data_IF_812457905035
#
_entry.id   IF_812457905035
#
_cell.length_a   1.000
_cell.length_b   1.000
_cell.length_c   1.000
_cell.angle_alpha   90.00
_cell.angle_beta   90.00
_cell.angle_gamma   90.00
#
_symmetry.space_group_name_H-M   'P 1'
#
loop_
_entity.id
_entity.type
_entity.pdbx_description
1 polymer ?
#
# COMPACT_ATOMS: atom_id res chain seq x y z
N UNK A 1 -6.01 -15.91 12.97
CA UNK A 1 -5.01 -14.83 12.85
C UNK A 1 -4.99 -13.89 13.91
N UNK A 2 -4.03 -13.08 14.55
CA UNK A 2 -3.97 -12.26 15.71
C UNK A 2 -4.65 -11.59 16.08
N UNK A 3 -5.85 -11.55 14.99
CA UNK A 3 -6.46 -9.86 15.20
C UNK A 3 -8.16 -10.57 14.89
N UNK A 4 -8.16 -11.86 15.37
CA UNK A 4 -9.62 -12.26 14.65
C UNK A 4 -10.96 -11.71 15.64
N UNK A 5 -10.53 -11.22 16.90
CA UNK A 5 -11.32 -10.63 18.30
C UNK A 5 -11.23 -9.27 18.34
N UNK A 6 -9.97 -8.40 17.58
CA UNK A 6 -9.72 -7.43 17.75
C UNK A 6 -11.36 -6.39 17.48
N UNK A 7 -12.03 -6.31 17.08
CA UNK A 7 -13.45 -5.27 17.00
C UNK A 7 -14.23 -5.44 17.96
N UNK A 8 -14.18 -6.24 19.08
CA UNK A 8 -14.91 -6.13 20.38
C UNK A 8 -14.65 -4.78 21.02
N UNK A 9 -13.35 -4.51 20.69
CA UNK A 9 -12.84 -3.34 21.80
C UNK A 9 -13.36 -1.91 20.89
N UNK A 10 -13.77 -2.16 19.28
CA UNK A 10 -14.49 -0.91 18.92
C UNK A 10 -16.01 -0.47 19.25
N UNK A 11 -16.31 -1.47 19.66
CA UNK A 11 -17.61 -1.55 20.48
C UNK A 11 -17.74 0.35 21.16
N UNK A 12 -18.63 1.25 20.88
CA UNK A 12 -19.30 2.21 21.11
C UNK A 12 -19.42 1.70 22.74
N UNK A 13 -18.68 2.85 23.77
CA UNK A 13 -19.23 2.58 25.17
C UNK A 13 -20.61 3.24 25.69
N UNK A 14 -21.11 3.97 24.78
CA UNK A 14 -22.22 4.68 25.09
C UNK A 14 -23.14 3.95 24.82
N UNK A 15 -23.80 3.10 23.33
CA UNK A 15 -24.88 2.84 23.32
C UNK A 15 -24.86 1.31 23.44
N UNK A 16 -23.68 0.42 23.49
CA UNK A 16 -23.32 -1.07 23.58
C UNK A 16 -23.72 -1.51 22.13
N UNK A 17 -23.69 -0.72 21.10
CA UNK A 17 -23.93 -1.87 19.85
C UNK A 17 -22.60 -2.16 19.32
N UNK A 18 -22.48 -3.44 18.15
CA UNK A 18 -21.51 -3.73 17.47
C UNK A 18 -21.34 -3.16 16.37
N UNK A 19 -20.38 -2.46 16.29
CA UNK A 19 -19.85 -2.81 15.04
C UNK A 19 -19.90 -3.93 14.08
N UNK A 20 -21.01 -4.24 13.17
CA UNK A 20 -21.64 -5.17 12.99
C UNK A 20 -20.52 -5.72 11.33
N UNK A 21 -20.63 -4.90 10.20
CA UNK A 21 -20.02 -5.07 9.76
C UNK A 21 -19.94 -3.76 8.81
N UNK A 22 -18.73 -3.11 8.14
CA UNK A 22 -18.48 -2.31 7.09
C UNK A 22 -17.24 -0.98 7.31
N UNK A 23 -17.37 -0.51 7.08
CA UNK A 23 -16.07 0.76 7.13
C UNK A 23 -16.44 1.81 8.70
N UNK A 24 -15.17 1.94 9.40
CA UNK A 24 -15.53 2.71 10.61
C UNK A 24 -14.18 2.76 10.94
N UNK A 25 -13.81 4.53 11.17
CA UNK A 25 -12.68 5.20 12.00
C UNK A 25 -12.80 5.24 13.24
N UNK A 26 -11.61 5.44 13.74
CA UNK A 26 -11.37 4.42 15.21
C UNK A 26 -9.72 4.94 15.72
N UNK A 27 -9.25 5.76 16.47
CA UNK A 27 -8.13 5.21 17.62
C UNK A 27 -7.86 3.49 17.38
N UNK A 28 -6.65 2.71 17.37
CA UNK A 28 -6.51 1.56 17.61
C UNK A 28 -6.37 1.45 19.04
N UNK A 29 -7.24 0.50 19.31
CA UNK A 29 -7.08 -0.25 20.88
C UNK A 29 -5.56 -0.53 21.48
N UNK A 30 -5.29 -0.07 22.48
CA UNK A 30 -3.50 -0.23 23.55
C UNK A 30 -3.41 -1.75 23.07
N UNK A 31 -3.85 -2.77 22.71
CA UNK A 31 -3.77 -3.39 22.82
C UNK A 31 -3.32 -4.51 21.26
N UNK A 32 -4.00 -3.82 20.33
CA UNK A 32 -3.71 -3.36 18.72
C UNK A 32 -2.49 -3.48 18.16
N UNK A 33 -2.43 -1.83 18.54
CA UNK A 33 -1.52 -0.79 18.49
C UNK A 33 -1.26 0.27 19.40
N UNK A 34 0.07 -0.42 20.09
CA UNK A 34 0.08 0.67 21.49
C UNK A 34 0.37 1.94 20.97
N UNK A 35 1.51 2.66 19.84
CA UNK A 35 2.37 3.60 19.32
C UNK A 35 0.70 4.51 18.77
N UNK A 36 0.01 3.72 18.10
CA UNK A 36 -1.72 4.38 17.40
C UNK A 36 -2.12 4.85 18.73
N UNK A 37 -2.20 3.96 19.74
CA UNK A 37 -3.13 4.31 20.63
C UNK A 37 -2.43 5.66 21.86
N UNK A 38 -1.35 5.82 21.75
CA UNK A 38 -0.82 6.63 22.81
C UNK A 38 -0.61 8.15 21.72
N UNK A 39 -1.02 7.96 20.30
CA UNK A 39 -0.62 9.24 19.69
C UNK A 39 -1.45 9.72 19.15
N UNK A 40 -3.22 8.73 19.75
CA UNK A 40 -4.26 9.05 19.44
C UNK A 40 -4.73 9.05 17.84
N UNK A 41 -3.93 8.44 17.19
CA UNK A 41 -3.94 8.86 16.02
C UNK A 41 -4.80 7.63 15.39
N UNK A 42 -6.35 8.57 14.49
CA UNK A 42 -7.58 7.04 13.90
C UNK A 42 -7.09 6.79 12.65
N UNK A 43 -7.69 5.37 12.47
CA UNK A 43 -7.14 4.93 11.33
C UNK A 43 -8.82 4.31 10.86
N UNK A 44 -8.62 3.97 9.27
CA UNK A 44 -9.97 3.33 8.56
C UNK A 44 -9.85 1.62 9.03
N UNK A 45 -10.59 1.21 9.27
CA UNK A 45 -11.01 -0.44 8.96
C UNK A 45 -11.94 -0.84 8.67
N UNK A 46 -11.99 -2.11 8.35
CA UNK A 46 -13.33 -3.05 8.28
C UNK A 46 -13.73 -4.11 8.59
N UNK A 47 -14.61 -3.89 8.94
CA UNK A 47 -15.21 -5.62 9.53
C UNK A 47 -16.48 -6.61 8.61
N UNK A 48 -16.02 -7.61 8.81
CA UNK A 48 -16.42 -8.22 7.95
C UNK A 48 -18.22 -8.56 8.92
N UNK A 49 -19.02 -9.62 8.19
CA UNK A 49 -20.53 -10.00 8.37
C UNK A 49 -20.05 -10.33 9.79
N UNK A 50 -19.37 -11.09 10.34
CA UNK A 50 -18.94 -11.49 11.75
C UNK A 50 -18.74 -10.70 12.91
N UNK A 51 -18.04 -8.97 12.52
CA UNK A 51 -17.55 -8.55 13.10
C UNK A 51 -16.02 -8.74 13.39
N UNK A 52 -15.13 -9.70 12.24
CA UNK A 52 -13.95 -9.36 12.03
C UNK A 52 -13.53 -8.75 11.44
N UNK A 53 -12.42 -8.21 11.77
CA UNK A 53 -11.54 -6.86 10.77
C UNK A 53 -10.23 -7.63 10.22
N UNK A 54 -10.47 -7.14 8.45
CA UNK A 54 -9.45 -7.54 7.51
C UNK A 54 -8.25 -7.21 8.08
N UNK A 55 -7.47 -8.17 8.12
CA UNK A 55 -5.71 -7.82 8.47
C UNK A 55 -4.92 -8.37 7.67
N UNK A 56 -3.80 -7.80 7.35
CA UNK A 56 -2.47 -8.66 6.74
C UNK A 56 -2.82 -8.71 5.67
N UNK A 57 -3.98 -8.28 4.98
CA UNK A 57 -4.24 -8.88 3.39
C UNK A 57 -5.19 -7.94 2.35
N UNK A 58 -5.28 -8.59 1.26
CA UNK A 58 -5.93 -7.46 0.18
C UNK A 58 -7.48 -8.04 -0.04
N UNK A 59 -8.30 -7.09 0.28
CA UNK A 59 -9.66 -7.44 0.35
C UNK A 59 -10.34 -6.91 -0.91
N UNK A 60 -11.45 -7.61 -1.44
CA UNK A 60 -12.40 -6.52 -2.94
C UNK A 60 -13.39 -5.98 -1.47
N UNK A 61 -13.90 -4.84 -1.97
CA UNK A 61 -14.95 -4.23 -1.09
C UNK A 61 -15.94 -3.36 -2.45
N UNK A 62 -16.78 -3.82 -2.78
CA UNK A 62 -17.83 -3.38 -3.64
C UNK A 62 -17.28 -3.06 -4.41
N UNK A 63 -16.37 -3.95 -5.16
CA UNK A 63 -15.25 -3.74 -6.46
C UNK A 63 -14.21 -3.05 -6.93
N UNK A 64 -14.15 -2.82 -5.45
CA UNK A 64 -12.75 -1.92 -5.15
C UNK A 64 -11.77 -2.63 -4.14
N UNK A 65 -10.45 -2.62 -4.67
CA UNK A 65 -9.05 -3.32 -4.11
C UNK A 65 -8.78 -2.41 -2.70
N UNK A 66 -8.58 -3.27 -1.77
CA UNK A 66 -8.21 -2.33 -0.51
C UNK A 66 -6.78 -3.33 0.27
N UNK A 67 -5.90 -2.52 1.04
CA UNK A 67 -5.16 -3.39 1.62
C UNK A 67 -5.33 -2.73 3.54
N UNK A 68 -4.94 -4.32 4.51
CA UNK A 68 -5.41 -3.89 5.70
C UNK A 68 -3.94 -4.18 6.17
N UNK A 69 -3.06 -3.76 7.04
CA UNK A 69 -1.86 -4.12 8.04
C UNK A 69 -2.69 -4.77 8.51
N UNK A 70 -1.12 -5.65 9.20
CA UNK A 70 -1.18 -6.88 10.59
C UNK A 70 -2.17 -6.77 11.53
N UNK A 71 -2.20 -5.18 11.45
CA UNK A 71 -3.23 -4.74 13.05
C UNK A 71 -4.29 -3.87 12.82
N UNK A 72 -5.03 -4.31 11.32
CA UNK A 72 -6.10 -4.00 10.75
C UNK A 72 -6.83 -2.96 9.55
N UNK A 73 -5.20 -1.60 10.09
CA UNK A 73 -5.56 -0.19 9.82
C UNK A 73 -5.73 -0.47 8.14
N UNK A 74 -6.36 0.51 7.53
CA UNK A 74 -6.45 0.84 6.18
C UNK A 74 -5.03 0.77 5.43
N UNK A 75 -4.42 0.56 4.53
CA UNK A 75 -3.05 1.29 3.97
C UNK A 75 -3.70 2.19 2.29
N UNK A 76 -3.15 3.17 2.84
CA UNK A 76 -3.07 4.12 1.68
C UNK A 76 -1.49 4.63 1.51
N UNK A 77 -2.23 5.70 -0.09
CA UNK A 77 -0.75 5.99 -0.45
C UNK A 77 0.07 5.18 -1.45
N UNK A 78 1.64 5.19 -1.87
CA UNK A 78 2.46 4.68 -1.93
C UNK A 78 3.27 3.24 -1.39
N UNK A 79 2.71 2.24 -1.38
CA UNK A 79 3.93 1.18 -0.48
C UNK A 79 4.21 -0.03 -1.54
N UNK A 80 5.32 -0.35 -0.46
CA UNK A 80 6.02 -1.49 -0.72
C UNK A 80 5.39 -2.49 -0.03
N UNK A 81 5.07 -3.63 -0.52
CA UNK A 81 4.57 -4.98 0.70
C UNK A 81 5.05 -6.12 0.33
N UNK A 82 5.39 -6.79 1.06
CA UNK A 82 5.86 -8.02 0.99
C UNK A 82 4.95 -8.78 1.40
N UNK A 83 4.24 -9.39 0.70
CA UNK A 83 3.15 -10.99 1.23
C UNK A 83 3.89 -11.93 2.13
N UNK A 84 3.48 -12.30 3.22
CA UNK A 84 3.86 -13.30 3.59
C UNK A 84 2.92 -14.73 3.88
N UNK A 85 2.70 -15.54 4.26
CA UNK A 85 1.71 -16.65 4.25
C UNK A 85 0.51 -16.55 4.56
N UNK A 86 0.41 -15.74 5.61
CA UNK A 86 -0.62 -15.65 6.07
C UNK A 86 -1.17 -14.35 6.68
N UNK A 87 -0.26 -13.20 6.31
CA UNK A 87 -0.05 -11.86 6.54
C UNK A 87 0.84 -10.98 5.81
N UNK A 88 0.93 -9.62 5.66
CA UNK A 88 1.51 -9.34 5.43
C UNK A 88 3.07 -9.23 5.80
N UNK A 89 4.49 -9.75 4.99
CA UNK A 89 5.72 -10.14 5.75
C UNK A 89 6.39 -8.49 6.42
N UNK A 90 5.93 -7.70 5.72
CA UNK A 90 6.63 -6.19 5.45
C UNK A 90 5.35 -5.29 4.56
N UNK A 91 5.24 -4.00 5.35
CA UNK A 91 5.07 -2.99 4.34
C UNK A 91 6.06 -1.96 4.64
N UNK A 92 6.44 -1.16 3.70
CA UNK A 92 7.41 -0.03 3.54
C UNK A 92 6.49 1.22 2.98
N UNK A 93 6.54 2.53 3.81
CA UNK A 93 6.09 3.52 3.61
C UNK A 93 6.94 4.49 3.63
N UNK A 94 6.57 5.92 2.59
CA UNK A 94 7.14 6.99 2.31
C UNK A 94 7.56 7.79 3.92
N UNK A 95 6.69 7.49 5.04
CA UNK A 95 6.16 8.09 6.21
C UNK A 95 6.80 7.51 7.17
N UNK A 96 7.89 6.33 6.81
CA UNK A 96 8.84 5.40 7.67
C UNK A 96 9.99 6.25 7.74
N UNK A 97 10.43 6.21 8.88
CA UNK A 97 11.70 6.87 9.33
C UNK A 97 13.26 6.85 8.54
N UNK A 98 13.02 5.57 8.18
CA UNK A 98 13.90 4.88 7.54
C UNK A 98 13.58 4.79 6.00
N UNK A 99 13.25 5.57 5.37
CA UNK A 99 12.45 5.19 4.28
C UNK A 99 11.80 6.39 3.39
N UNK A 100 12.39 6.54 2.55
CA UNK A 100 12.16 8.01 2.17
C UNK A 100 11.79 7.90 0.29
N UNK A 101 10.57 8.82 0.11
CA UNK A 101 10.26 8.66 -1.57
C UNK A 101 10.01 9.97 -1.58
N UNK A 102 11.14 10.98 -1.18
CA UNK A 102 10.40 12.31 -1.56
C UNK A 102 10.82 13.28 -2.59
N UNK A 103 11.81 12.09 -3.66
CA UNK A 103 11.53 12.58 -4.87
C UNK A 103 11.97 11.24 -5.95
N UNK A 104 12.20 11.35 -7.25
CA UNK A 104 12.12 10.11 -8.44
C UNK A 104 13.30 9.76 -7.91
N UNK A 105 14.42 10.07 -7.42
CA UNK A 105 15.76 9.16 -7.17
C UNK A 105 15.93 8.64 -6.36
N UNK A 106 15.28 8.65 -4.82
CA UNK A 106 15.31 8.07 -3.79
C UNK A 106 14.20 6.46 -3.69
N UNK A 107 12.59 7.23 -4.46
CA UNK A 107 12.11 6.18 -4.86
C UNK A 107 12.96 5.29 -5.35
N UNK A 108 13.44 5.45 -6.89
CA UNK A 108 14.34 4.55 -7.55
C UNK A 108 15.63 3.96 -6.88
N UNK A 109 15.98 4.37 -6.07
CA UNK A 109 16.95 3.81 -5.12
C UNK A 109 16.47 2.80 -3.90
N UNK A 110 15.31 3.10 -3.59
CA UNK A 110 14.52 1.98 -2.54
C UNK A 110 13.71 1.37 -3.54
N UNK A 111 12.95 0.98 -4.62
CA UNK A 111 12.51 0.35 -5.42
C UNK A 111 13.75 -0.76 -6.05
N UNK A 112 14.53 -0.56 -6.24
CA UNK A 112 16.16 -1.54 -6.82
C UNK A 112 15.99 -2.60 -5.15
N UNK A 113 16.01 -1.76 -4.32
CA UNK A 113 16.68 -2.79 -3.27
C UNK A 113 15.34 -3.78 -2.61
N UNK A 114 14.22 -3.30 -2.77
CA UNK A 114 12.81 -3.71 -2.19
C UNK A 114 12.31 -4.84 -3.22
N UNK A 115 12.34 -4.79 -4.31
CA UNK A 115 11.63 -5.06 -5.56
C UNK A 115 12.72 -6.44 -5.87
N UNK A 116 13.92 -6.13 -6.48
CA UNK A 116 14.53 -6.90 -7.20
C UNK A 116 15.14 -8.27 -6.39
N UNK A 117 15.58 -7.82 -4.97
CA UNK A 117 16.25 -8.70 -4.21
C UNK A 117 15.15 -9.39 -3.50
N UNK A 118 14.30 -8.64 -2.56
CA UNK A 118 13.52 -8.87 -1.36
C UNK A 118 12.23 -9.65 -1.39
N UNK A 119 11.44 -9.54 -2.76
CA UNK A 119 10.18 -10.25 -2.82
C UNK A 119 9.03 -9.03 -2.47
N UNK A 120 9.43 -7.34 -2.71
CA UNK A 120 8.36 -6.77 -1.99
C UNK A 120 7.85 -6.17 -3.70
N UNK A 121 6.17 -5.74 -3.75
CA UNK A 121 5.53 -5.50 -4.82
C UNK A 121 5.27 -3.12 -4.27
N UNK A 122 5.27 -2.82 -5.86
CA UNK A 122 4.72 -1.66 -5.19
C UNK A 122 2.92 -1.63 -5.87
N UNK A 123 2.26 -1.11 -4.79
CA UNK A 123 1.51 -0.99 -5.17
C UNK A 123 0.90 0.95 -4.61
N UNK A 124 -0.14 1.23 -5.13
CA UNK A 124 -0.80 3.01 -4.44
C UNK A 124 -2.53 2.76 -4.74
N UNK A 125 -2.85 3.30 -3.47
CA UNK A 125 -3.93 3.54 -2.67
C UNK A 125 -4.42 4.57 -2.42
N UNK A 126 -4.51 5.75 -3.54
CA UNK A 126 -5.03 6.77 -3.17
C UNK A 126 -4.33 7.91 -1.90
N UNK A 127 -5.29 8.86 -2.38
CA UNK A 127 -4.69 9.75 -1.12
C UNK A 127 -5.68 8.89 0.71
N UNK A 128 -5.38 9.97 1.89
CA UNK A 128 -5.36 9.56 3.14
C UNK A 128 -6.62 9.30 3.09
N UNK A 129 -8.10 9.20 2.72
CA UNK A 129 -9.44 9.19 2.93
C UNK A 129 -9.99 8.20 2.18
N UNK A 130 -9.07 8.03 1.20
CA UNK A 130 -9.55 6.83 0.13
C UNK A 130 -8.95 5.27 0.54
N UNK A 131 -7.78 4.82 0.18
CA UNK A 131 -7.47 3.50 0.27
C UNK A 131 -7.75 3.11 -1.03
N UNK A 132 -8.55 2.58 -1.86
CA UNK A 132 -8.57 2.12 -3.29
C UNK A 132 -7.75 1.79 -3.97
N UNK A 133 -7.28 0.44 -4.36
CA UNK A 133 -5.87 0.17 -5.19
C UNK A 133 -6.33 0.91 -6.83
N UNK A 134 -4.87 1.27 -7.33
CA UNK A 134 -5.40 2.34 -8.19
C UNK A 134 -4.38 1.08 -9.46
N UNK A 135 -4.90 1.64 -10.53
CA UNK A 135 -4.73 0.21 -11.74
C UNK A 135 -4.49 1.03 -12.98
N UNK A 136 -3.39 0.47 -13.58
CA UNK A 136 -3.25 1.05 -15.18
C UNK A 136 -2.71 2.42 -15.11
N UNK A 137 -2.49 3.47 -16.07
CA UNK A 137 -1.48 4.83 -15.74
C UNK A 137 -2.25 5.57 -14.74
N UNK A 138 -1.35 5.99 -14.10
CA UNK A 138 -1.38 6.92 -12.87
C UNK A 138 -0.25 7.75 -12.74
N UNK A 139 -0.68 9.59 -12.45
CA UNK A 139 0.10 10.41 -12.02
C UNK A 139 0.41 10.80 -10.82
N UNK A 140 1.56 10.54 -9.93
CA UNK A 140 2.04 10.68 -8.27
C UNK A 140 2.56 11.77 -8.29
N UNK A 141 2.75 12.83 -7.56
CA UNK A 141 3.16 13.97 -7.27
C UNK A 141 4.75 13.62 -6.27
N UNK A 142 6.00 13.75 -6.68
CA UNK A 142 7.05 13.76 -5.99
C UNK A 142 7.97 15.38 -6.16
N UNK A 143 8.08 15.70 -4.79
CA UNK A 143 8.50 17.46 -4.60
C UNK A 143 8.07 18.14 -5.41
N UNK A 144 6.34 18.28 -5.74
CA UNK A 144 6.02 19.15 -7.18
C UNK A 144 6.15 19.08 -8.08
N UNK A 145 6.81 17.75 -8.48
CA UNK A 145 6.67 17.61 -10.08
C UNK A 145 5.85 15.96 -9.83
N UNK A 146 5.27 16.04 -11.14
CA UNK A 146 4.40 14.88 -11.62
C UNK A 146 4.90 13.69 -12.51
N UNK A 147 5.28 12.22 -11.90
CA UNK A 147 5.34 11.16 -12.53
C UNK A 147 4.70 10.66 -12.36
N UNK A 148 5.08 9.84 -13.62
CA UNK A 148 3.90 8.60 -14.31
C UNK A 148 4.30 7.42 -13.96
N UNK A 149 3.56 6.49 -13.37
CA UNK A 149 3.36 5.01 -13.01
C UNK A 149 2.25 4.63 -13.91
N UNK A 150 2.52 3.25 -14.09
CA UNK A 150 1.81 2.09 -14.37
C UNK A 150 1.42 1.03 -13.58
N UNK A 151 0.66 0.69 -12.95
CA UNK A 151 0.34 -0.51 -12.23
C UNK A 151 -1.03 -1.53 -13.29
N UNK A 152 -0.55 -3.08 -12.92
CA UNK A 152 -0.94 -4.09 -13.48
C UNK A 152 -2.36 -3.63 -13.43
N UNK A 153 -3.23 -3.98 -14.44
CA UNK A 153 -4.42 -3.61 -14.47
C UNK A 153 -5.75 -5.07 -14.49
N UNK A 154 -4.99 -6.74 -14.45
CA UNK A 154 -5.42 -7.29 -14.25
C UNK A 154 -4.33 -8.58 -13.83
N UNK A 155 -4.99 -9.94 -13.55
CA UNK A 155 -4.84 -11.15 -13.18
C UNK A 155 -3.74 -11.23 -11.92
N UNK A 156 -2.89 -12.31 -11.59
CA UNK A 156 -2.42 -12.19 -10.31
C UNK A 156 -1.14 -11.21 -9.72
N UNK A 157 -0.90 -10.59 -10.85
CA UNK A 157 -0.30 -9.04 -10.36
C UNK A 157 -1.28 -7.66 -10.01
N UNK A 158 -2.48 -8.17 -10.49
CA UNK A 158 -3.17 -6.46 -10.50
C UNK A 158 -2.98 -5.99 -9.19
N UNK A 159 -2.54 -4.73 -9.73
CA UNK A 159 -1.99 -3.65 -8.86
C UNK A 159 -0.86 -3.41 -8.65
N UNK A 160 0.00 -3.79 -8.77
CA UNK A 160 1.57 -4.05 -8.71
C UNK A 160 2.39 -3.01 -10.08
N UNK A 161 3.02 -2.23 -9.13
CA UNK A 161 3.81 -1.28 -10.02
C UNK A 161 4.51 -1.97 -11.21
N UNK A 162 4.97 -2.15 -12.63
CA UNK A 162 5.05 -2.74 -13.51
C UNK A 162 6.72 -2.74 -13.52
N UNK A 163 7.67 -3.47 -13.62
CA UNK A 163 8.46 -3.41 -13.88
C UNK A 163 9.49 -3.93 -15.23
N UNK A 164 10.10 -3.58 -15.90
CA UNK A 164 10.10 -3.90 -17.17
C UNK A 164 9.37 -2.87 -18.11
N UNK A 165 9.75 -3.63 -19.42
CA UNK A 165 9.18 -3.02 -20.77
C UNK A 165 7.91 -3.09 -21.02
N UNK A 166 6.53 -2.22 -20.78
CA UNK A 166 5.27 -1.86 -21.24
C UNK A 166 5.05 -0.68 -22.11
N UNK A 167 4.73 -0.99 -23.35
CA UNK A 167 4.06 -0.16 -24.19
C UNK A 167 5.21 0.87 -24.92
N UNK A 168 6.32 -0.22 -25.57
CA UNK A 168 7.55 0.43 -25.55
C UNK A 168 7.99 1.64 -24.80
N UNK A 169 7.89 1.86 -23.37
CA UNK A 169 8.63 2.28 -21.87
C UNK A 169 8.73 1.43 -21.01
N UNK A 170 9.88 1.97 -20.40
CA UNK A 170 10.30 1.40 -19.37
C UNK A 170 9.94 1.51 -17.91
N UNK A 171 9.82 0.89 -16.99
CA UNK A 171 9.09 1.25 -16.13
C UNK A 171 10.06 0.52 -14.46
N UNK A 172 9.91 1.08 -13.59
CA UNK A 172 10.80 0.48 -12.43
C UNK A 172 10.04 0.38 -11.21
N UNK A 173 9.10 -0.72 -10.40
CA UNK A 173 8.31 -0.62 -9.58
C UNK A 173 6.80 0.38 -9.99
N UNK A 174 6.91 0.44 -11.35
CA UNK A 174 5.60 1.33 -11.68
C UNK A 174 5.64 2.42 -12.01
N UNK A 175 7.30 3.66 -11.75
CA UNK A 175 7.71 4.18 -11.89
C UNK A 175 8.17 4.24 -13.42
N UNK A 176 7.52 5.35 -14.43
CA UNK A 176 8.40 5.81 -16.17
C UNK A 176 9.36 6.18 -15.72
N UNK A 177 10.59 5.38 -16.06
CA UNK A 177 12.00 5.50 -16.69
C UNK A 177 12.06 6.68 -17.53
N UNK A 178 12.69 7.59 -16.86
CA UNK A 178 12.84 8.90 -18.19
C UNK A 178 14.35 8.99 -18.75
N UNK A 179 14.60 9.08 -19.97
CA UNK A 179 16.04 9.08 -20.45
C UNK A 179 16.55 10.73 -20.46
N UNK A 180 17.75 10.63 -19.40
CA UNK A 180 18.31 11.99 -19.11
C UNK A 180 18.31 12.81 -20.72
N UNK A 181 18.14 14.28 -20.58
CA UNK A 181 17.92 14.60 -21.70
C UNK A 181 19.68 14.39 -22.71
N UNK A 182 20.68 14.49 -21.19
CA UNK A 182 22.17 14.10 -22.45
C UNK A 182 22.24 13.06 -22.41
N UNK A 183 21.34 11.76 -21.84
CA UNK A 183 21.14 10.62 -22.64
C UNK A 183 20.41 10.33 -23.66
N UNK A 184 20.96 10.25 -24.95
CA UNK A 184 20.25 10.05 -25.79
C UNK A 184 19.49 8.06 -26.12
N UNK A 185 20.35 7.51 -25.11
CA UNK A 185 20.24 6.42 -25.30
C UNK A 185 20.87 5.48 -24.46
N UNK A 186 19.75 5.28 -23.00
CA UNK A 186 20.43 4.30 -22.05
C UNK A 186 20.01 2.81 -22.69
N UNK A 187 21.68 2.10 -23.04
CA UNK A 187 21.35 1.16 -23.08
C UNK A 187 21.39 -0.08 -21.83
N UNK A 188 20.00 -0.18 -21.50
CA UNK A 188 19.25 -1.15 -20.13
C UNK A 188 20.41 -2.19 -21.08
N UNK A 189 21.07 -3.07 -19.81
CA UNK A 189 21.72 -4.52 -20.32
C UNK A 189 20.13 -5.18 -19.67
N UNK A 190 19.46 -6.25 -21.19
CA UNK A 190 18.46 -7.41 -20.79
C UNK A 190 18.95 -8.29 -19.99
N UNK A 191 20.13 -8.01 -19.05
CA UNK A 191 20.57 -9.08 -18.15
C UNK A 191 18.96 -9.96 -17.93
N UNK A 192 18.29 -10.72 -18.03
CA UNK A 192 17.30 -11.52 -17.79
C UNK A 192 17.57 -12.50 -16.28
#
# INVERSE_FOLDING_TARGET
AKYTQAWRYFNSVEDGSRVSKGWFKVVAAEMLNKDKYDDDEDAWYYADGSGKLYAGEFKTIKGKKYAFRNDGRMINGLKFIKEGTNDFEDVIADDDDNHSFDNEDDFLAQASTYFEGEGYKCYYFGGDEDGAMRTGKTSLTFDGENTNFYFEKSGGKKGAGVTGEKDNKLYQSGMLLKADSDDKYTVVDKET
#
